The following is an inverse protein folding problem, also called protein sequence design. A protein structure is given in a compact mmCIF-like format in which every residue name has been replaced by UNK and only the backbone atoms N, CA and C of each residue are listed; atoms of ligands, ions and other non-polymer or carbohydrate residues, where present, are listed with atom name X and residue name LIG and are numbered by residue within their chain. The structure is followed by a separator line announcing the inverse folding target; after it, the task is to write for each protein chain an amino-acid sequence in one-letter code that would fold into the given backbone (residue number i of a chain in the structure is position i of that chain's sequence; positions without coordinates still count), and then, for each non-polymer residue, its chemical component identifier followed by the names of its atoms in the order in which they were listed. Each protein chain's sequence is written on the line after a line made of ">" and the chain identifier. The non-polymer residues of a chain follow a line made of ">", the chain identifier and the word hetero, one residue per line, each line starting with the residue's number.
data_IF_148329877498
#
_entry.id   IF_148329877498
#
_cell.length_a   1.000
_cell.length_b   1.000
_cell.length_c   1.000
_cell.angle_alpha   90.00
_cell.angle_beta   90.00
_cell.angle_gamma   90.00
#
_symmetry.space_group_name_H-M   'P 1'
#
loop_
_entity.id
_entity.type
_entity.pdbx_description
1 polymer ?
#
# COMPACT_ATOMS: atom_id res chain seq x y z
N UNK A 1 -15.79 -3.69 3.60
CA UNK A 1 -14.92 -2.35 3.30
C UNK A 1 -13.54 -2.50 4.21
N UNK A 2 -14.11 -2.81 5.22
CA UNK A 2 -12.96 -2.91 6.50
C UNK A 2 -11.69 -3.83 6.21
N UNK A 3 -12.27 -5.44 5.36
CA UNK A 3 -11.49 -6.22 5.27
C UNK A 3 -10.84 -6.02 3.91
N UNK A 4 -11.23 -4.94 3.41
CA UNK A 4 -10.59 -4.99 1.61
C UNK A 4 -9.44 -4.07 1.87
N UNK A 5 -9.78 -3.00 3.14
CA UNK A 5 -8.13 -2.00 3.59
C UNK A 5 -7.05 -2.98 4.06
N UNK A 6 -7.49 -3.99 4.98
CA UNK A 6 -6.99 -5.04 5.29
C UNK A 6 -5.96 -5.90 4.24
N UNK A 7 -6.74 -6.40 3.54
CA UNK A 7 -6.18 -6.96 1.82
C UNK A 7 -5.34 -6.43 1.46
N UNK A 8 -5.46 -5.06 0.85
CA UNK A 8 -4.54 -3.98 0.45
C UNK A 8 -3.30 -3.20 1.09
N UNK A 9 -3.74 -3.24 3.00
CA UNK A 9 -2.61 -3.55 3.46
C UNK A 9 -1.53 -4.78 3.58
N UNK A 10 -1.90 -6.01 3.26
CA UNK A 10 -1.34 -6.75 3.31
C UNK A 10 -0.20 -6.98 1.48
N UNK A 11 -1.38 -6.40 0.78
CA UNK A 11 -0.93 -6.45 -1.00
C UNK A 11 0.44 -5.37 -0.92
N UNK A 12 0.63 -3.95 -0.38
CA UNK A 12 1.07 -3.04 -0.08
C UNK A 12 2.81 -3.78 1.40
N UNK A 13 2.41 -4.33 1.88
CA UNK A 13 3.74 -4.92 2.51
C UNK A 13 4.00 -6.07 1.47
N UNK A 14 3.45 -6.78 1.07
CA UNK A 14 4.49 -8.32 0.02
C UNK A 14 5.00 -7.10 -1.11
N UNK A 15 4.54 -6.04 -1.32
CA UNK A 15 5.63 -5.20 -2.53
C UNK A 15 6.56 -4.55 -1.44
N UNK A 16 6.56 -4.23 -0.57
CA UNK A 16 7.65 -4.00 0.34
C UNK A 16 8.72 -5.11 0.76
N UNK A 17 8.49 -6.26 0.68
CA UNK A 17 9.32 -7.24 0.74
C UNK A 17 9.71 -7.70 -0.58
N UNK A 18 9.08 -7.15 -1.64
CA UNK A 18 9.52 -8.01 -2.88
C UNK A 18 10.91 -6.82 -3.15
N UNK A 19 10.53 -5.53 -2.78
CA UNK A 19 11.61 -4.18 -3.10
C UNK A 19 12.60 -4.73 -2.21
N UNK A 20 12.18 -4.71 -0.99
CA UNK A 20 13.86 -5.44 0.20
C UNK A 20 14.65 -6.13 -0.54
N UNK A 21 13.86 -7.23 -1.04
CA UNK A 21 14.87 -8.54 -1.87
C UNK A 21 15.46 -7.75 -3.02
N UNK A 22 14.85 -7.18 -4.21
CA UNK A 22 15.51 -6.51 -5.24
C UNK A 22 16.60 -5.48 -4.52
N UNK A 23 16.50 -4.88 -3.27
CA UNK A 23 17.61 -4.11 -2.81
C UNK A 23 18.91 -4.75 -2.44
N UNK A 24 18.45 -5.89 -1.92
CA UNK A 24 19.91 -6.67 -1.08
C UNK A 24 20.17 -7.77 -2.55
N UNK A 25 19.78 -7.47 -3.78
CA UNK A 25 20.91 -8.45 -4.27
C UNK A 25 21.36 -7.09 -5.58
N UNK A 26 21.46 -5.77 -5.76
CA UNK A 26 21.50 -4.92 -6.50
C UNK A 26 23.10 -5.40 -7.09
N UNK A 27 23.66 -5.59 -6.40
CA UNK A 27 25.09 -5.85 -7.44
C UNK A 27 24.98 -6.89 -8.23
N UNK A 28 24.17 -7.64 -8.38
CA UNK A 28 23.91 -8.93 -9.45
C UNK A 28 23.20 -8.44 -10.54
N UNK A 29 22.93 -9.44 -11.27
CA UNK A 29 22.44 -9.01 -12.34
C UNK A 29 20.79 -9.24 -12.04
N UNK A 30 19.63 -7.92 -12.63
CA UNK A 30 18.52 -7.82 -12.02
C UNK A 30 17.62 -9.19 -12.31
N UNK A 31 16.91 -9.54 -11.46
CA UNK A 31 16.33 -10.59 -11.79
C UNK A 31 14.83 -9.87 -12.03
N UNK A 32 14.48 -10.19 -13.62
CA UNK A 32 13.90 -9.71 -14.45
C UNK A 32 12.33 -9.93 -14.42
N UNK A 33 11.68 -11.23 -13.78
CA UNK A 33 10.55 -11.62 -13.01
C UNK A 33 10.25 -11.00 -12.11
N UNK A 34 11.22 -10.66 -11.09
CA UNK A 34 10.93 -9.95 -10.02
C UNK A 34 11.12 -8.50 -9.84
N UNK A 35 11.60 -7.87 -10.97
CA UNK A 35 11.73 -6.25 -11.54
C UNK A 35 10.71 -6.06 -12.15
N UNK A 36 10.10 -6.88 -13.12
CA UNK A 36 9.24 -6.53 -13.51
C UNK A 36 7.37 -6.67 -12.77
N UNK A 37 7.49 -7.36 -11.99
CA UNK A 37 6.85 -7.34 -10.43
C UNK A 37 6.71 -6.13 -9.90
N UNK A 38 7.57 -6.33 -9.46
CA UNK A 38 7.67 -4.59 -8.86
C UNK A 38 7.37 -3.61 -9.00
N UNK A 39 7.70 -3.51 -10.83
CA UNK A 39 7.24 -2.05 -11.37
C UNK A 39 5.57 -2.32 -11.36
N UNK A 40 5.31 -3.24 -12.23
CA UNK A 40 3.95 -2.90 -12.17
C UNK A 40 3.28 -2.96 -10.97
N UNK A 41 3.68 -3.11 -9.89
CA UNK A 41 2.76 -3.08 -8.36
C UNK A 41 3.13 -1.59 -7.87
N UNK A 42 4.51 -1.18 -7.72
CA UNK A 42 4.37 0.48 -7.86
C UNK A 42 3.74 1.02 -8.13
N UNK A 43 3.81 0.46 -9.97
CA UNK A 43 2.50 2.28 -10.47
C UNK A 43 0.93 1.88 -10.01
N UNK A 44 0.76 1.11 -9.08
CA UNK A 44 -1.04 0.65 -8.89
C UNK A 44 -1.44 0.38 -7.52
N UNK A 45 -0.55 -0.03 -6.33
CA UNK A 45 -0.58 -0.74 -5.56
C UNK A 45 -1.26 0.78 -4.57
N UNK A 46 -0.36 1.96 -4.22
CA UNK A 46 -0.26 2.82 -3.90
C UNK A 46 -2.07 3.54 -4.09
N UNK A 47 -1.76 3.49 -5.28
CA UNK A 47 -2.89 4.20 -5.88
C UNK A 47 -4.03 3.87 -5.42
N UNK A 48 -4.54 2.47 -5.72
CA UNK A 48 -5.30 1.09 -5.23
C UNK A 48 -5.94 1.85 -3.93
N UNK A 49 -4.96 1.59 -3.02
CA UNK A 49 -4.90 1.71 -1.25
C UNK A 49 -5.59 3.40 -1.25
N UNK A 50 -5.02 4.14 -2.06
CA UNK A 50 -5.98 5.29 -1.80
C UNK A 50 -6.92 5.46 -2.03
N UNK A 51 -7.15 4.94 -3.22
CA UNK A 51 -8.32 4.93 -3.97
C UNK A 51 -9.64 4.40 -2.90
N UNK A 52 -8.90 3.38 -2.26
CA UNK A 52 -10.26 2.94 -1.50
C UNK A 52 -10.43 3.71 0.09
N UNK A 53 -9.23 3.93 0.47
CA UNK A 53 -9.58 4.84 1.57
C UNK A 53 -10.06 6.38 1.29
N UNK A 54 -9.18 7.20 0.28
CA UNK A 54 -9.87 7.89 0.15
C UNK A 54 -11.34 8.97 -0.36
N UNK A 55 -12.06 7.35 -1.44
CA UNK A 55 -13.05 7.30 -2.01
C UNK A 55 -14.23 6.51 -1.29
N UNK A 56 -13.77 5.49 -0.36
CA UNK A 56 -14.59 5.52 0.52
C UNK A 56 -15.04 5.23 2.02
N UNK A 57 -13.55 5.02 2.95
CA UNK A 57 -13.44 5.23 4.28
C UNK A 57 -13.50 6.49 4.81
N UNK A 58 -12.47 7.29 3.98
CA UNK A 58 -12.65 8.89 5.18
C UNK A 58 -13.48 9.68 4.92
N UNK A 59 -14.05 9.32 3.84
CA UNK A 59 -15.17 10.18 3.63
C UNK A 59 -16.96 9.70 4.86
N UNK A 60 -16.87 9.00 4.85
CA UNK A 60 -17.49 7.81 6.22
C UNK A 60 -17.05 8.22 7.34
N UNK A 61 -15.67 8.18 7.50
CA UNK A 61 -14.85 8.64 8.57
C UNK A 61 -15.26 10.63 9.07
N UNK A 62 -15.31 11.03 8.26
CA UNK A 62 -14.94 12.71 8.03
C UNK A 62 -17.06 12.96 8.59
N UNK A 63 -17.52 12.24 8.39
CA UNK A 63 -19.32 12.04 8.16
C UNK A 63 -19.43 11.66 9.77
N UNK A 64 -19.42 10.63 10.16
CA UNK A 64 -19.44 10.10 11.72
C UNK A 64 -18.53 10.85 12.99
N UNK A 65 -17.38 11.15 12.50
CA UNK A 65 -16.57 11.36 13.86
C UNK A 65 -17.17 13.51 13.53
N UNK A 66 -18.29 13.70 13.02
CA UNK A 66 -18.53 15.37 13.29
C UNK A 66 -17.60 16.58 13.29
N UNK A 67 -17.31 17.39 14.39
CA UNK A 67 -16.77 18.35 14.59
C UNK A 67 -15.61 17.75 15.79
N UNK A 68 -14.98 16.36 15.22
CA UNK A 68 -13.68 16.20 16.13
C UNK A 68 -12.52 16.26 15.59
N UNK A 69 -11.71 18.12 16.16
CA UNK A 69 -10.75 18.42 15.51
C UNK A 69 -9.69 17.42 15.05
N UNK A 70 -9.37 16.33 15.86
CA UNK A 70 -8.24 15.56 16.06
C UNK A 70 -8.26 14.67 15.13
N UNK A 71 -9.05 13.95 14.37
CA UNK A 71 -9.88 13.24 13.41
C UNK A 71 -10.00 13.97 11.56
N UNK A 72 -10.51 15.11 12.05
CA UNK A 72 -10.41 16.44 10.97
C UNK A 72 -8.81 16.44 10.49
N UNK A 73 -8.18 16.60 11.47
CA UNK A 73 -6.81 16.92 11.07
C UNK A 73 -5.78 15.96 10.86
N UNK A 74 -6.15 14.63 11.41
CA UNK A 74 -5.32 13.17 10.92
C UNK A 74 -6.24 13.17 9.76
N UNK A 75 -7.15 13.54 8.79
CA UNK A 75 -7.82 13.13 7.86
C UNK A 75 -6.78 13.90 6.65
N UNK A 76 -6.26 15.15 6.71
CA UNK A 76 -5.98 16.42 6.13
C UNK A 76 -4.49 15.68 6.13
N UNK A 77 -3.93 15.16 7.26
CA UNK A 77 -2.36 15.04 7.12
C UNK A 77 -2.32 13.90 6.69
N UNK A 78 -2.80 12.70 6.41
CA UNK A 78 -2.29 11.33 5.38
C UNK A 78 -2.74 11.64 4.24
N UNK A 79 -3.79 12.43 3.82
CA UNK A 79 -3.92 12.75 2.71
C UNK A 79 -3.42 13.34 1.46
N UNK A 80 -2.67 14.29 2.87
CA UNK A 80 -1.10 14.68 2.09
C UNK A 80 -0.23 14.31 2.41
N UNK A 81 -0.13 12.80 2.86
CA UNK A 81 1.24 12.10 2.91
C UNK A 81 1.01 11.22 1.65
N UNK A 82 -0.38 10.84 1.28
CA UNK A 82 -0.90 9.81 -0.31
C UNK A 82 -0.14 10.60 -0.94
N UNK A 83 -0.12 11.73 -1.49
CA UNK A 83 0.54 12.55 -2.75
C UNK A 83 1.72 12.01 -3.22
N UNK A 84 2.58 12.46 -1.67
CA UNK A 84 4.01 12.33 -1.41
C UNK A 84 4.41 10.75 -2.04
N UNK A 85 3.18 9.84 -1.24
CA UNK A 85 3.86 8.28 -1.78
C UNK A 85 3.35 8.15 -3.34
N UNK A 86 2.50 8.27 -3.94
CA UNK A 86 2.46 8.40 -4.52
C UNK A 86 3.65 8.40 -6.23
N UNK A 87 4.05 9.41 -5.65
CA UNK A 87 5.21 10.07 -6.37
C UNK A 87 6.51 9.19 -6.40
N UNK A 88 6.76 8.60 -5.14
CA UNK A 88 7.78 7.77 -4.50
C UNK A 88 7.73 7.07 -5.51
N UNK A 89 6.45 5.84 -5.39
CA UNK A 89 6.18 4.77 -6.16
C UNK A 89 6.47 4.87 -7.57
N UNK A 90 6.05 5.80 -8.22
CA UNK A 90 6.75 6.09 -9.72
C UNK A 90 7.75 6.58 -10.16
N UNK A 91 8.30 7.35 -9.01
CA UNK A 91 10.46 7.57 -9.31
C UNK A 91 11.13 6.31 -8.91
N UNK A 92 10.47 5.83 -7.97
CA UNK A 92 10.89 4.18 -7.59
C UNK A 92 10.40 3.01 -8.59
N UNK A 93 9.68 3.02 -9.59
CA UNK A 93 9.24 2.23 -10.49
C UNK A 93 9.96 2.65 -12.01
N UNK A 94 10.12 4.29 -12.11
CA UNK A 94 10.83 4.51 -12.99
C UNK A 94 12.41 4.15 -13.18
N UNK A 95 13.22 4.33 -11.74
CA UNK A 95 14.39 3.21 -11.59
C UNK A 95 15.08 2.25 -11.78
N UNK A 96 13.60 1.38 -11.22
CA UNK A 96 13.82 -0.18 -12.10
C UNK A 96 13.67 -0.28 -13.18
N UNK A 97 12.57 0.08 -13.92
CA UNK A 97 12.20 0.03 -15.60
C UNK A 97 13.76 0.83 -16.22
N UNK A 98 14.10 1.82 -15.89
CA UNK A 98 15.61 2.05 -16.50
C UNK A 98 16.61 0.92 -16.42
N UNK A 99 16.89 0.41 -15.30
CA UNK A 99 18.29 -0.70 -15.03
C UNK A 99 17.59 -1.98 -15.55
N UNK A 100 16.41 -2.28 -15.82
CA UNK A 100 15.56 -3.09 -16.54
C UNK A 100 15.52 -3.40 -17.85
N UNK A 101 15.85 -2.15 -18.82
CA UNK A 101 15.63 -1.87 -19.87
C UNK A 101 17.17 -1.50 -19.81
N UNK A 102 18.14 -1.26 -19.31
CA UNK A 102 19.65 -1.20 -19.53
C UNK A 102 20.50 -2.97 -18.84
N UNK A 103 19.48 -3.37 -18.88
CA UNK A 103 20.41 -4.76 -18.54
C UNK A 103 21.18 -5.07 -16.88
N UNK A 104 21.08 -3.75 -16.39
CA UNK A 104 22.15 -3.38 -15.21
C UNK A 104 21.73 -2.60 -14.29
N UNK A 105 22.34 -2.33 -13.12
CA UNK A 105 21.97 -1.01 -12.26
C UNK A 105 22.72 -0.51 -12.43
N UNK A 106 23.11 0.69 -12.71
CA UNK A 106 24.42 1.90 -12.75
C UNK A 106 24.60 2.42 -11.62
N UNK A 107 23.48 2.62 -11.05
CA UNK A 107 24.21 3.23 -9.67
C UNK A 107 23.62 2.47 -8.18
N UNK A 108 23.98 1.30 -7.73
CA UNK A 108 22.99 0.39 -6.95
C UNK A 108 23.05 1.08 -5.60
N UNK A 109 23.79 2.08 -4.69
CA UNK A 109 23.79 2.35 -3.70
C UNK A 109 22.54 3.62 -3.84
N UNK A 110 22.02 3.95 -4.74
CA UNK A 110 21.26 5.00 -5.25
C UNK A 110 20.13 4.66 -5.31
N UNK A 111 20.02 3.41 -5.97
CA UNK A 111 18.34 2.76 -6.10
C UNK A 111 18.11 1.77 -4.85
N UNK A 112 19.29 1.65 -4.41
CA UNK A 112 19.08 0.60 -2.55
C UNK A 112 18.49 1.82 -2.27
N UNK A 113 18.74 2.91 -1.90
CA UNK A 113 18.67 4.34 -0.96
C UNK A 113 17.19 4.53 -1.15
N UNK A 114 16.67 4.76 -2.83
CA UNK A 114 15.06 4.85 -3.26
C UNK A 114 14.79 3.82 -2.87
N UNK A 115 14.81 2.48 -2.99
CA UNK A 115 14.02 1.64 -2.66
C UNK A 115 13.96 1.25 -1.17
N UNK A 116 14.69 1.42 -0.35
CA UNK A 116 14.71 1.31 1.13
C UNK A 116 13.54 2.18 1.91
N UNK A 117 13.94 3.80 1.09
CA UNK A 117 13.48 4.83 1.84
C UNK A 117 11.99 4.28 1.63
N UNK A 118 11.58 4.00 0.07
CA UNK A 118 10.09 3.87 -0.15
C UNK A 118 9.40 2.76 0.64
N UNK A 119 9.84 1.69 0.89
CA UNK A 119 9.76 0.11 1.71
C UNK A 119 9.50 0.80 2.66
N UNK A 120 10.49 1.06 4.10
CA UNK A 120 10.79 1.54 5.16
C UNK A 120 8.84 2.68 5.30
N UNK A 121 8.93 3.59 4.33
CA UNK A 121 7.91 4.86 4.89
C UNK A 121 6.69 3.94 4.91
N UNK A 122 6.49 3.10 3.96
CA UNK A 122 5.16 2.38 3.72
C UNK A 122 5.23 1.76 4.80
N UNK A 123 6.23 0.27 5.14
CA UNK A 123 5.77 -0.03 6.82
C UNK A 123 5.15 0.44 7.50
N UNK A 124 5.98 1.84 7.84
CA UNK A 124 5.51 2.63 9.03
C UNK A 124 4.06 3.41 9.08
N UNK A 125 3.85 3.61 7.74
CA UNK A 125 2.33 4.23 7.09
C UNK A 125 1.15 3.22 7.47
N UNK A 126 1.24 1.70 6.52
CA UNK A 126 0.80 1.41 7.32
C UNK A 126 0.48 0.73 8.47
N UNK A 127 1.64 0.43 9.38
CA UNK A 127 1.72 0.18 10.57
C UNK A 127 0.52 1.42 11.25
N UNK A 128 0.82 2.26 11.16
CA UNK A 128 0.16 3.68 11.90
C UNK A 128 -0.99 3.60 11.66
N UNK A 129 -1.47 3.12 10.28
CA UNK A 129 -3.13 3.12 10.00
C UNK A 129 -3.95 1.30 10.81
N UNK A 130 -3.02 0.66 10.90
CA UNK A 130 -3.59 -0.50 11.80
C UNK A 130 -4.01 -0.01 13.14
N UNK A 131 -2.87 1.09 13.44
CA UNK A 131 -2.81 1.09 15.05
C UNK A 131 -3.95 1.91 15.60
N UNK A 132 -4.22 2.81 14.41
CA UNK A 132 -4.99 4.72 14.57
C UNK A 132 -6.62 4.53 13.88
N UNK A 133 -6.09 4.89 12.38
CA UNK A 133 -7.25 4.58 11.43
C UNK A 133 -8.10 3.58 11.63
N UNK A 134 -7.65 2.03 11.43
CA UNK A 134 -8.25 1.04 11.39
C UNK A 134 -9.54 0.75 12.91
N UNK A 135 -8.98 1.02 14.38
CA UNK A 135 -9.24 0.89 15.47
C UNK A 135 -10.23 2.27 15.62
N UNK A 136 -10.42 3.17 15.22
CA UNK A 136 -11.22 4.22 15.04
C UNK A 136 -12.68 3.92 13.93
N UNK A 137 -12.05 3.60 12.87
CA UNK A 137 -13.09 3.16 11.37
C UNK A 137 -14.01 2.23 12.56
N UNK A 138 -13.63 1.14 13.49
CA UNK A 138 -14.04 0.02 13.98
C UNK A 138 -15.02 0.84 14.88
N UNK A 139 -14.94 1.77 15.63
CA UNK A 139 -15.52 2.27 16.39
C UNK A 139 -16.47 3.34 15.47
N UNK A 140 -16.33 3.98 14.62
CA UNK A 140 -16.94 4.79 14.14
C UNK A 140 -18.14 3.91 13.02
N UNK A 141 -17.88 3.35 12.33
CA UNK A 141 -18.66 2.48 11.31
C UNK A 141 -19.65 2.08 11.91
N UNK A 142 -21.20 1.98 11.47
CA UNK A 142 -22.29 1.07 11.48
C UNK A 142 -22.57 0.30 10.52
N UNK A 143 -23.55 -0.90 10.01
CA UNK A 143 -23.70 -1.53 8.94
C UNK A 143 -24.09 -0.89 7.62
N UNK A 144 -24.92 0.42 8.23
CA UNK A 144 -25.79 1.48 7.38
C UNK A 144 -24.54 2.06 6.40
N UNK A 145 -22.93 2.31 7.31
CA UNK A 145 -22.02 3.09 6.11
C UNK A 145 -21.41 2.13 5.05
N UNK A 146 -21.40 0.60 4.82
CA UNK A 146 -21.35 -0.19 4.08
C UNK A 146 -22.22 -0.04 2.53
N UNK A 147 -23.22 -0.07 2.59
CA UNK A 147 -23.94 0.25 1.61
C UNK A 147 -23.57 0.58 0.03
N UNK A 148 -23.08 1.90 0.32
CA UNK A 148 -21.78 2.61 -0.71
C UNK A 148 -20.85 2.43 -1.55
N UNK A 149 -20.60 1.09 -0.70
CA UNK A 149 -19.16 0.48 -1.03
C UNK A 149 -19.61 -0.81 -1.70
N UNK A 150 -19.16 -0.92 -3.36
CA UNK A 150 -19.05 -2.19 -4.52
C UNK A 150 -17.95 -2.46 -4.27
N UNK A 151 -17.29 -3.87 -3.94
CA UNK A 151 -16.74 -4.62 -4.44
C UNK A 151 -16.34 -4.89 -5.69
N UNK A 152 -17.21 -5.11 -6.48
CA UNK A 152 -17.00 -4.97 -7.77
C UNK A 152 -16.58 -3.93 -8.73
N UNK A 153 -17.22 -2.86 -8.22
CA UNK A 153 -16.96 -1.55 -8.32
C UNK A 153 -15.08 -1.38 -8.18
N UNK A 154 -14.96 -1.16 -7.23
CA UNK A 154 -13.63 -1.19 -6.73
C UNK A 154 -12.88 -2.07 -7.38
N UNK A 155 -13.11 -3.07 -7.50
CA UNK A 155 -11.77 -4.06 -8.64
C UNK A 155 -12.05 -3.65 -9.57
N UNK A 156 -13.01 -3.39 -10.93
CA UNK A 156 -13.30 -2.66 -12.13
C UNK A 156 -12.67 -1.62 -12.35
N UNK A 157 -12.65 -0.64 -11.46
CA UNK A 157 -12.05 0.52 -11.06
C UNK A 157 -10.41 0.86 -10.95
N UNK A 158 -10.30 -0.11 -9.95
CA UNK A 158 -9.32 -0.43 -9.84
C UNK A 158 -7.78 -1.19 -10.79
N UNK A 159 -8.25 -1.12 -12.37
CA UNK A 159 -7.89 -2.40 -12.81
C UNK A 159 -7.45 -3.59 -12.31
N UNK A 160 -8.43 -4.63 -12.64
CA UNK A 160 -7.96 -6.19 -12.37
C UNK A 160 -7.23 -6.67 -13.39
N UNK A 161 -5.77 -6.38 -12.94
CA UNK A 161 -4.69 -7.41 -13.16
C UNK A 161 -4.68 -8.12 -12.08
N UNK A 162 -4.25 -9.36 -12.34
CA UNK A 162 -4.21 -10.57 -11.30
C UNK A 162 -2.73 -10.46 -10.52
N UNK A 163 -2.28 -9.65 -10.16
CA UNK A 163 -1.23 -9.06 -9.84
C UNK A 163 -0.58 -10.06 -8.77
N UNK A 164 -1.78 -10.55 -7.66
CA UNK A 164 -2.01 -10.74 -6.34
C UNK A 164 -1.48 -12.48 -6.51
N UNK A 165 -1.32 -12.86 -7.43
CA UNK A 165 -1.56 -14.22 -7.44
C UNK A 165 -0.15 -14.91 -7.12
N UNK A 166 0.58 -14.46 -6.50
CA UNK A 166 1.78 -15.06 -6.08
C UNK A 166 1.76 -15.37 -4.43
N UNK A 167 1.58 -17.24 -4.11
CA UNK A 167 1.52 -17.10 -2.74
C UNK A 167 2.85 -18.12 -2.61
N UNK A 168 3.53 -17.73 -1.98
CA UNK A 168 4.68 -18.43 -1.27
C UNK A 168 4.40 -18.63 0.00
N UNK A 169 3.10 -19.04 0.57
CA UNK A 169 2.36 -19.53 1.94
C UNK A 169 3.44 -19.48 3.12
N UNK A 170 3.20 -18.39 3.30
CA UNK A 170 3.65 -17.34 4.58
C UNK A 170 2.24 -17.04 5.54
N UNK A 171 2.34 -17.93 6.61
CA UNK A 171 0.96 -17.06 7.32
C UNK A 171 1.46 -15.70 7.65
N UNK A 172 0.27 -14.99 7.02
CA UNK A 172 0.76 -13.26 7.70
C UNK A 172 0.73 -13.72 9.33
N UNK A 173 1.77 -13.52 10.30
CA UNK A 173 1.41 -13.62 11.59
C UNK A 173 0.74 -12.81 12.39
N UNK A 174 -0.06 -12.36 11.94
CA UNK A 174 -1.23 -11.67 12.77
C UNK A 174 -1.73 -12.53 13.76
N UNK A 175 -0.94 -12.20 14.73
CA UNK A 175 -1.18 -13.25 16.24
C UNK A 175 -2.66 -13.31 16.75
N UNK A 176 -3.69 -13.11 16.04
CA UNK A 176 -5.37 -12.84 17.07
C UNK A 176 -5.12 -13.88 17.88
N UNK A 177 -4.67 -13.25 19.15
CA UNK A 177 -4.83 -13.87 20.60
C UNK A 177 -6.24 -13.36 20.66
N UNK A 178 -6.93 -14.57 20.30
CA UNK A 178 -8.33 -15.22 21.43
C UNK A 178 -8.39 -15.29 22.89
N UNK A 179 -7.91 -14.85 24.01
CA UNK A 179 -7.62 -15.13 25.09
C UNK A 179 -9.55 -14.76 25.60
N UNK A 180 -10.31 -16.07 25.73
CA UNK A 180 -10.90 -16.49 26.54
C UNK A 180 -11.64 -17.59 26.42
#
# INVERSE_FOLDING_TARGET
>A
MLAWIEREHCAELNLCNLLEKIADHLLEPLDRELANTGILTLRHCVKRHVALEEGYLYPVLARRAGRDELTEAMLVQIRGEHAVDECLAHDTADQLELALTRGHVEKPEMLGYMLRGFFECRRRHIAWEDAIVLPLARRLLAEEDFHDFSAEAFEEGAGAGNFFEFSPRAKCGCGCGHGS
#
